data_IF_298914835953
#
_entry.id   IF_298914835953
#
_cell.length_a   1.000
_cell.length_b   1.000
_cell.length_c   1.000
_cell.angle_alpha   90.00
_cell.angle_beta   90.00
_cell.angle_gamma   90.00
#
_symmetry.space_group_name_H-M   'P 1'
#
loop_
_entity.id
_entity.type
_entity.pdbx_description
1 polymer ?
#
# COMPACT_ATOMS: atom_id res chain seq x y z
N UNK A 1 -8.56 -24.87 -23.02
CA UNK A 1 -9.64 -24.26 -22.96
C UNK A 1 -10.27 -23.97 -24.50
N UNK A 2 -11.59 -23.89 -24.84
CA UNK A 2 -12.59 -23.78 -25.79
C UNK A 2 -12.80 -21.94 -26.12
N UNK A 3 -12.73 -21.23 -24.98
CA UNK A 3 -13.42 -20.23 -25.16
C UNK A 3 -13.63 -19.01 -24.15
N UNK A 4 -14.29 -18.08 -23.74
CA UNK A 4 -14.82 -17.40 -22.69
C UNK A 4 -16.36 -17.05 -22.81
N UNK A 5 -16.86 -17.32 -21.75
CA UNK A 5 -18.18 -16.50 -21.57
C UNK A 5 -17.76 -15.35 -20.85
N UNK A 6 -18.87 -14.26 -21.68
CA UNK A 6 -18.90 -12.96 -21.44
C UNK A 6 -20.00 -12.32 -20.93
N UNK A 7 -20.34 -11.17 -20.30
CA UNK A 7 -21.36 -10.37 -19.91
C UNK A 7 -21.45 -9.19 -21.05
N UNK A 8 -21.91 -8.96 -21.44
CA UNK A 8 -22.44 -7.58 -22.71
C UNK A 8 -22.95 -6.72 -21.63
N UNK A 9 -21.73 -5.63 -21.35
CA UNK A 9 -22.41 -4.32 -20.41
C UNK A 9 -23.82 -3.73 -21.05
N UNK A 10 -23.53 -3.34 -22.20
CA UNK A 10 -24.18 -2.67 -22.89
C UNK A 10 -25.53 -2.74 -23.46
N UNK A 11 -25.97 -4.23 -22.91
CA UNK A 11 -27.18 -4.64 -22.87
C UNK A 11 -28.01 -4.34 -21.90
N UNK A 12 -28.77 -3.38 -21.11
CA UNK A 12 -29.68 -2.83 -20.14
C UNK A 12 -30.84 -3.82 -19.92
N UNK A 13 -31.18 -4.40 -20.43
CA UNK A 13 -32.72 -5.20 -20.30
C UNK A 13 -32.60 -6.65 -19.32
N UNK A 14 -31.35 -7.29 -20.26
CA UNK A 14 -31.43 -8.77 -19.58
C UNK A 14 -29.98 -8.82 -19.39
N UNK A 15 -29.42 -9.83 -18.77
CA UNK A 15 -27.90 -10.28 -18.71
C UNK A 15 -27.79 -10.88 -20.38
N UNK A 16 -26.88 -10.37 -20.68
CA UNK A 16 -26.86 -10.95 -22.05
C UNK A 16 -25.89 -11.76 -21.89
N UNK A 17 -25.27 -12.82 -22.37
CA UNK A 17 -24.16 -13.53 -22.21
C UNK A 17 -23.66 -13.63 -24.11
N UNK A 18 -22.00 -13.53 -23.92
CA UNK A 18 -21.83 -13.87 -25.24
C UNK A 18 -20.11 -14.98 -25.34
N UNK A 19 -20.16 -16.15 -26.11
CA UNK A 19 -19.37 -16.56 -25.93
C UNK A 19 -18.17 -16.26 -26.91
N UNK A 20 -17.14 -16.08 -26.78
CA UNK A 20 -15.95 -16.10 -27.38
C UNK A 20 -15.13 -17.31 -27.80
N UNK A 21 -15.34 -17.90 -28.85
CA UNK A 21 -15.12 -19.36 -28.80
C UNK A 21 -13.07 -18.80 -29.57
N UNK A 22 -12.14 -19.39 -28.83
CA UNK A 22 -10.93 -19.28 -29.39
C UNK A 22 -10.05 -20.63 -28.94
N UNK A 23 -9.08 -20.81 -29.33
CA UNK A 23 -8.36 -21.86 -28.86
C UNK A 23 -7.53 -21.52 -27.90
N UNK A 24 -6.76 -20.09 -27.87
CA UNK A 24 -6.31 -19.90 -26.34
C UNK A 24 -6.95 -18.43 -25.66
N UNK A 25 -6.63 -18.34 -24.19
CA UNK A 25 -6.94 -17.44 -23.44
C UNK A 25 -5.33 -17.29 -23.08
N UNK A 26 -4.92 -16.15 -22.64
CA UNK A 26 -4.39 -15.39 -21.99
C UNK A 26 -5.08 -14.45 -20.84
N UNK A 27 -4.92 -14.58 -19.81
CA UNK A 27 -5.27 -14.19 -18.29
C UNK A 27 -3.79 -13.16 -18.30
N UNK A 28 -4.05 -11.99 -18.07
CA UNK A 28 -3.54 -10.68 -17.46
C UNK A 28 -3.80 -9.82 -16.65
N UNK A 29 -4.99 -9.88 -15.50
CA UNK A 29 -5.87 -9.73 -14.66
C UNK A 29 -5.13 -9.13 -13.62
N UNK A 30 -3.95 -9.08 -13.73
CA UNK A 30 -3.28 -8.93 -11.87
C UNK A 30 -3.82 -10.10 -11.17
N UNK A 31 -3.15 -9.47 -9.88
CA UNK A 31 -3.20 -9.94 -8.31
C UNK A 31 -4.68 -10.09 -7.70
N UNK A 32 -5.08 -11.13 -7.34
CA UNK A 32 -5.73 -11.22 -6.31
C UNK A 32 -6.44 -10.20 -4.80
N UNK A 33 -5.33 -9.28 -5.03
CA UNK A 33 -5.04 -8.67 -3.37
C UNK A 33 -6.38 -7.48 -3.29
N UNK A 34 -7.35 -7.77 -4.81
CA UNK A 34 -8.50 -6.72 -4.54
C UNK A 34 -9.72 -7.41 -3.20
N UNK A 35 -9.63 -8.60 -3.16
CA UNK A 35 -10.47 -9.70 -2.36
C UNK A 35 -10.03 -9.50 -0.82
N UNK A 36 -8.69 -8.56 -0.63
CA UNK A 36 -8.85 -7.50 0.68
C UNK A 36 -9.91 -6.71 1.06
N UNK A 37 -10.41 -6.83 2.09
CA UNK A 37 -10.88 -5.32 2.55
C UNK A 37 -10.36 -3.64 2.17
N UNK A 38 -9.46 -4.22 3.11
CA UNK A 38 -8.19 -2.76 2.57
C UNK A 38 -6.88 -3.29 1.92
N UNK A 39 -6.64 -3.14 0.72
CA UNK A 39 -6.01 -3.16 -0.61
C UNK A 39 -5.59 -2.21 -1.29
N UNK A 40 -4.63 -1.65 -1.46
CA UNK A 40 -3.90 -0.72 -2.89
C UNK A 40 -4.53 -0.73 -4.23
N UNK A 41 -5.28 -2.34 -4.40
CA UNK A 41 -5.48 -2.39 -5.62
C UNK A 41 -7.02 -1.41 -5.95
N UNK A 42 -7.24 -0.71 -6.70
CA UNK A 42 -8.47 -0.38 -7.23
C UNK A 42 -10.16 -1.03 -6.87
N UNK A 43 -10.80 -0.65 -6.46
CA UNK A 43 -11.81 -1.32 -6.09
C UNK A 43 -12.74 -2.13 -7.50
N UNK A 44 -12.57 -1.80 -8.38
CA UNK A 44 -12.62 -2.22 -9.82
C UNK A 44 -11.74 -3.63 -9.80
N UNK A 45 -10.46 -3.66 -9.55
CA UNK A 45 -9.59 -4.96 -10.03
C UNK A 45 -10.22 -5.80 -8.60
N UNK A 46 -11.06 -6.65 -9.07
CA UNK A 46 -11.51 -7.63 -8.54
C UNK A 46 -10.89 -9.35 -8.68
N UNK A 47 -9.57 -8.78 -9.23
CA UNK A 47 -9.10 -10.72 -10.18
C UNK A 47 -10.05 -11.46 -10.61
N UNK A 48 -8.99 -12.20 -11.62
CA UNK A 48 -10.06 -13.38 -12.25
C UNK A 48 -9.08 -14.71 -12.14
N UNK A 49 -8.41 -14.82 -10.91
CA UNK A 49 -7.84 -15.80 -10.43
C UNK A 49 -9.01 -17.05 -10.05
N UNK A 50 -10.06 -16.61 -9.81
CA UNK A 50 -10.66 -17.47 -9.11
C UNK A 50 -11.39 -18.18 -10.48
N UNK A 51 -12.15 -17.74 -11.49
CA UNK A 51 -12.44 -18.18 -12.27
C UNK A 51 -11.19 -19.38 -13.17
N UNK A 52 -9.56 -19.18 -13.43
CA UNK A 52 -9.24 -20.30 -13.49
C UNK A 52 -9.41 -21.18 -12.58
N UNK A 53 -9.17 -20.93 -11.18
CA UNK A 53 -9.53 -22.48 -10.07
C UNK A 53 -10.64 -23.13 -10.29
N UNK A 54 -12.09 -22.49 -10.95
CA UNK A 54 -13.10 -23.09 -10.76
C UNK A 54 -13.25 -24.11 -12.20
N UNK A 55 -12.24 -23.09 -13.42
CA UNK A 55 -11.88 -24.33 -14.65
C UNK A 55 -10.95 -25.07 -14.35
N UNK A 56 -10.39 -25.51 -12.96
CA UNK A 56 -9.46 -26.34 -12.77
C UNK A 56 -7.98 -26.21 -13.07
N UNK A 57 -7.41 -24.92 -12.99
CA UNK A 57 -6.15 -24.13 -13.00
C UNK A 57 -5.64 -24.70 -11.56
N UNK A 58 -4.11 -24.98 -11.75
CA UNK A 58 -3.74 -24.95 -10.36
C UNK A 58 -3.15 -23.81 -9.89
N UNK A 59 -2.69 -23.49 -8.84
CA UNK A 59 -2.25 -22.43 -8.30
C UNK A 59 -0.92 -22.72 -7.47
N UNK A 60 -0.11 -21.94 -7.20
CA UNK A 60 1.54 -21.46 -6.33
C UNK A 60 1.70 -20.70 -5.36
N UNK A 61 2.31 -20.89 -4.30
CA UNK A 61 2.68 -19.62 -3.61
C UNK A 61 1.32 -19.03 -3.14
N UNK A 62 0.60 -19.54 -2.89
CA UNK A 62 -1.15 -19.00 -2.78
C UNK A 62 -1.09 -17.65 -1.18
N UNK A 63 -0.20 -18.20 -0.38
CA UNK A 63 0.19 -17.91 0.92
C UNK A 63 1.38 -16.10 0.89
N UNK A 64 2.05 -16.38 -0.38
CA UNK A 64 2.62 -15.28 -0.04
C UNK A 64 2.49 -13.80 -0.74
N UNK A 65 2.05 -13.42 0.75
CA UNK A 65 1.49 -11.93 0.52
C UNK A 65 2.36 -10.84 0.50
N UNK A 66 2.60 -9.69 0.18
CA UNK A 66 3.15 -8.93 0.78
C UNK A 66 2.37 -7.85 0.75
N UNK A 67 1.99 -7.46 2.33
CA UNK A 67 1.29 -5.86 2.94
C UNK A 67 2.66 -4.96 3.34
N UNK A 68 2.02 -3.84 3.01
CA UNK A 68 2.34 -1.83 3.41
C UNK A 68 1.20 -1.33 4.02
N UNK A 69 2.01 -0.35 4.40
CA UNK A 69 1.01 0.90 4.96
C UNK A 69 0.76 1.84 3.19
N UNK A 70 -0.68 1.30 3.22
CA UNK A 70 -1.50 2.73 1.96
C UNK A 70 -2.69 3.17 2.49
N UNK A 71 -3.29 4.75 2.12
CA UNK A 71 -4.05 5.09 1.84
C UNK A 71 -5.74 3.89 1.60
N UNK A 72 -6.71 4.40 2.66
CA UNK A 72 -7.92 3.96 2.11
C UNK A 72 -8.84 4.59 1.18
N UNK A 73 -8.46 6.11 0.80
CA UNK A 73 -9.26 6.76 0.21
C UNK A 73 -8.46 8.27 -0.48
N UNK A 74 -7.94 8.09 -2.04
CA UNK A 74 -7.84 6.85 -2.91
C UNK A 74 -7.28 6.03 -2.42
N UNK A 75 -7.36 4.45 -2.51
CA UNK A 75 -6.62 3.45 -2.64
C UNK A 75 -4.97 3.92 -3.21
N UNK A 76 -4.08 3.80 -2.44
CA UNK A 76 -2.79 3.89 -2.82
C UNK A 76 -1.30 3.89 -1.65
N UNK A 77 -0.34 3.36 -2.61
CA UNK A 77 0.53 2.84 -1.51
C UNK A 77 1.28 4.59 -1.12
N UNK A 78 2.05 4.27 0.04
CA UNK A 78 2.11 5.26 0.86
C UNK A 78 4.03 5.56 1.49
N UNK A 79 4.19 4.60 0.54
CA UNK A 79 5.82 4.67 0.66
C UNK A 79 6.40 5.89 0.05
N UNK A 80 7.75 5.81 -0.01
CA UNK A 80 9.23 6.37 -0.82
C UNK A 80 8.75 7.95 -0.27
N UNK A 81 8.62 9.12 -0.62
CA UNK A 81 8.33 10.31 -0.16
C UNK A 81 7.57 10.62 0.72
N UNK A 82 6.21 10.03 0.61
CA UNK A 82 5.20 10.25 1.37
C UNK A 82 5.29 9.62 2.93
N UNK A 83 6.27 9.04 3.42
CA UNK A 83 7.23 8.47 4.55
C UNK A 83 8.35 9.17 4.91
N UNK A 84 9.36 9.63 3.96
CA UNK A 84 10.63 10.13 4.32
C UNK A 84 10.84 11.88 4.57
N UNK A 85 9.10 12.18 4.14
CA UNK A 85 8.84 14.03 4.32
C UNK A 85 8.54 13.85 5.94
N UNK A 86 8.71 12.72 6.77
CA UNK A 86 8.15 12.70 8.70
C UNK A 86 6.96 12.82 8.92
N UNK A 87 5.99 12.22 8.26
CA UNK A 87 4.29 12.52 8.70
C UNK A 87 4.13 12.06 10.14
N UNK A 88 3.44 13.04 10.35
CA UNK A 88 2.35 12.37 11.89
C UNK A 88 1.54 11.45 12.07
N UNK A 89 1.85 10.43 12.64
CA UNK A 89 1.07 9.09 12.94
C UNK A 89 -0.14 9.55 13.94
N UNK A 90 -1.18 9.60 13.38
CA UNK A 90 -2.54 10.02 14.75
C UNK A 90 -3.12 9.07 14.56
N UNK A 91 -3.82 8.06 15.78
CA UNK A 91 -4.76 7.30 15.85
C UNK A 91 -6.07 7.82 16.64
N UNK A 92 -6.81 7.47 16.26
CA UNK A 92 -8.31 8.29 16.98
C UNK A 92 -9.46 6.66 17.08
N UNK A 93 -10.48 6.80 17.71
CA UNK A 93 -11.65 6.34 17.93
C UNK A 93 -12.35 6.25 16.57
N UNK A 94 -13.16 5.40 16.32
CA UNK A 94 -13.96 5.21 14.98
C UNK A 94 -14.99 6.87 15.00
N UNK A 95 -15.33 7.43 15.93
CA UNK A 95 -15.88 8.81 15.56
C UNK A 95 -14.88 9.67 15.22
N UNK A 96 -13.72 9.71 15.16
CA UNK A 96 -12.41 11.01 14.97
C UNK A 96 -12.43 11.38 16.09
N UNK A 97 -12.81 10.70 17.24
CA UNK A 97 -11.92 11.50 19.04
C UNK A 97 -10.92 11.07 19.42
N UNK A 98 -10.59 11.45 20.37
CA UNK A 98 -9.64 10.50 21.41
C UNK A 98 -8.11 10.35 20.66
N UNK A 99 -7.75 11.31 20.13
CA UNK A 99 -6.62 11.34 19.16
C UNK A 99 -5.38 11.15 19.82
N UNK A 100 -4.41 10.61 19.49
CA UNK A 100 -2.99 10.50 20.26
C UNK A 100 -1.80 10.01 19.15
N UNK A 101 -0.72 10.65 19.05
CA UNK A 101 0.34 10.12 18.37
C UNK A 101 0.81 8.82 19.02
N UNK A 102 0.00 7.69 18.62
CA UNK A 102 0.06 6.17 18.75
C UNK A 102 1.82 5.71 19.20
N UNK A 103 2.60 6.15 17.83
CA UNK A 103 3.87 6.16 18.38
C UNK A 103 4.69 6.44 18.80
N UNK A 104 4.72 7.23 19.93
CA UNK A 104 5.27 7.81 20.80
C UNK A 104 5.21 6.97 21.68
N UNK A 105 4.25 6.07 22.21
CA UNK A 105 3.98 5.15 23.56
C UNK A 105 5.28 3.96 23.55
N UNK A 106 5.30 4.12 21.75
CA UNK A 106 6.66 2.97 21.95
C UNK A 106 7.62 3.16 21.40
N UNK A 107 7.92 4.36 20.84
CA UNK A 107 9.38 5.27 20.91
C UNK A 107 9.42 6.27 21.64
N UNK A 108 10.85 5.85 22.53
CA UNK A 108 11.18 6.57 23.61
C UNK A 108 12.04 8.29 23.16
N UNK A 109 12.30 7.96 22.12
CA UNK A 109 13.02 9.39 21.74
C UNK A 109 12.52 9.46 20.23
N UNK A 110 12.31 10.67 20.12
CA UNK A 110 12.22 11.29 18.84
C UNK A 110 12.62 11.12 17.64
N UNK A 111 14.08 11.18 17.69
CA UNK A 111 14.73 10.90 16.43
C UNK A 111 15.08 9.38 16.03
N UNK A 112 14.60 8.55 16.88
CA UNK A 112 14.56 6.91 16.59
C UNK A 112 12.93 6.77 16.12
N UNK A 113 11.89 7.33 16.98
CA UNK A 113 10.85 7.60 15.75
C UNK A 113 10.81 7.83 14.27
N UNK A 114 11.14 9.21 14.41
CA UNK A 114 11.40 9.80 12.55
C UNK A 114 12.42 9.09 11.99
N UNK A 115 13.34 8.62 12.44
CA UNK A 115 14.36 7.72 11.80
C UNK A 115 13.67 6.66 11.29
N UNK A 116 12.97 5.74 12.35
CA UNK A 116 11.81 4.47 11.46
C UNK A 116 10.86 4.88 10.79
N UNK A 117 10.08 6.34 10.90
CA UNK A 117 9.46 6.67 9.78
C UNK A 117 9.99 6.97 8.66
N UNK A 118 10.92 7.38 8.18
CA UNK A 118 12.06 7.56 7.42
C UNK A 118 12.57 6.35 6.76
N UNK A 119 12.78 5.33 7.37
CA UNK A 119 13.06 4.02 6.76
C UNK A 119 11.74 3.19 6.32
N UNK A 120 10.63 3.73 6.74
CA UNK A 120 9.64 3.00 6.34
C UNK A 120 9.11 3.48 4.52
N UNK A 121 9.99 4.67 4.19
CA UNK A 121 9.91 4.99 2.83
C UNK A 121 10.02 4.01 1.56
N UNK A 122 11.09 3.38 2.21
CA UNK A 122 11.85 2.36 1.12
C UNK A 122 12.32 0.88 1.87
N UNK A 123 11.98 0.48 3.20
CA UNK A 123 11.76 -0.33 3.97
C UNK A 123 10.21 -1.01 3.82
N UNK A 124 10.01 -1.42 2.75
CA UNK A 124 8.77 -1.57 2.04
C UNK A 124 8.75 -2.92 1.00
N UNK A 125 7.89 -3.67 1.54
CA UNK A 125 6.38 -4.18 2.18
C UNK A 125 7.12 -4.91 3.98
N UNK A 126 6.27 -5.06 4.09
CA UNK A 126 6.58 -5.76 5.55
C UNK A 126 7.43 -6.79 5.43
N UNK A 127 8.38 -6.71 6.16
CA UNK A 127 9.42 -8.07 6.48
C UNK A 127 9.69 -8.40 7.78
N UNK A 128 9.38 -9.52 8.34
CA UNK A 128 9.59 -9.94 9.42
C UNK A 128 10.89 -9.13 10.03
N UNK A 129 11.80 -9.69 9.54
CA UNK A 129 13.15 -9.73 9.68
C UNK A 129 13.37 -8.24 10.32
N UNK A 130 12.83 -7.18 9.86
CA UNK A 130 12.79 -5.61 9.84
C UNK A 130 11.94 -5.10 11.29
N UNK A 131 11.45 -6.41 11.93
CA UNK A 131 10.76 -5.88 13.10
C UNK A 131 11.39 -5.19 14.13
N UNK A 132 12.76 -5.83 14.21
CA UNK A 132 13.91 -5.83 15.69
C UNK A 132 14.52 -4.54 14.97
N UNK A 133 14.75 -3.31 15.04
CA UNK A 133 15.99 -2.39 14.66
C UNK A 133 15.68 -2.13 13.05
N UNK A 134 14.67 -2.20 12.52
CA UNK A 134 13.66 -1.80 11.25
C UNK A 134 12.42 -0.97 11.14
N UNK A 135 12.11 -0.35 9.90
CA UNK A 135 10.66 -0.25 9.81
C UNK A 135 9.65 -0.63 9.94
N UNK A 136 9.26 -1.98 10.04
CA UNK A 136 8.13 -3.20 9.81
C UNK A 136 7.43 -2.84 11.50
N UNK A 137 8.54 -2.65 12.31
CA UNK A 137 7.82 -2.12 13.80
C UNK A 137 6.32 -1.57 13.34
N UNK A 138 6.46 -0.43 12.51
CA UNK A 138 5.75 0.78 12.33
C UNK A 138 3.92 -0.01 11.65
N UNK A 139 4.28 -0.88 10.84
CA UNK A 139 2.97 -1.70 10.10
C UNK A 139 2.44 -2.56 11.01
N UNK A 140 3.12 -2.95 12.51
CA UNK A 140 2.77 -3.72 13.36
C UNK A 140 1.61 -2.80 14.66
N UNK A 141 2.45 -1.52 14.46
CA UNK A 141 1.72 -0.58 15.09
C UNK A 141 0.60 0.14 14.97
N UNK A 142 0.34 0.16 13.47
CA UNK A 142 -0.78 0.67 12.83
C UNK A 142 -1.89 -0.60 12.88
N UNK A 143 -1.30 -2.03 12.36
CA UNK A 143 -2.23 -3.39 12.54
C UNK A 143 -2.83 -3.31 13.78
N UNK A 144 -1.75 -3.13 14.61
CA UNK A 144 -2.57 -3.36 16.44
C UNK A 144 -3.36 -2.13 16.70
N UNK A 145 -3.38 -1.08 16.28
CA UNK A 145 -4.52 0.61 16.53
C UNK A 145 -6.02 -0.50 15.40
N UNK A 146 -5.28 -0.70 14.28
CA UNK A 146 -6.31 -0.70 12.99
C UNK A 146 -7.36 -1.79 13.27
N UNK A 147 -6.73 -2.61 13.32
CA UNK A 147 -7.18 -4.28 13.42
C UNK A 147 -7.53 -4.79 15.17
N UNK A 148 -6.84 -4.64 15.92
CA UNK A 148 -6.56 -5.25 17.26
C UNK A 148 -7.56 -4.08 18.19
N UNK A 149 -7.45 -2.86 18.57
CA UNK A 149 -8.12 -2.06 18.68
C UNK A 149 -9.29 -1.47 18.09
N UNK A 150 -9.42 -1.45 17.26
CA UNK A 150 -10.40 -0.96 15.72
C UNK A 150 -10.54 0.37 16.30
N UNK A 151 -9.29 1.13 15.89
CA UNK A 151 -9.21 2.45 15.49
C UNK A 151 -8.68 2.44 14.16
N UNK A 152 -9.04 4.48 14.18
CA UNK A 152 -8.77 4.99 12.46
C UNK A 152 -7.26 5.35 12.61
N UNK A 153 -6.31 5.32 11.97
CA UNK A 153 -5.00 5.74 11.74
C UNK A 153 -4.91 6.50 10.39
N UNK A 154 -4.12 7.87 11.00
CA UNK A 154 -3.94 8.87 10.23
C UNK A 154 -2.19 9.37 9.53
N UNK A 155 -2.14 10.01 8.24
CA UNK A 155 -0.92 10.44 8.10
C UNK A 155 -1.28 12.12 8.09
N UNK A 156 -0.54 12.96 9.29
CA UNK A 156 -0.94 14.30 9.08
C UNK A 156 0.34 15.18 8.76
N UNK A 157 0.33 15.23 7.54
CA UNK A 157 1.36 16.11 6.73
C UNK A 157 1.48 17.79 7.10
N UNK A 158 0.36 18.34 7.95
CA UNK A 158 0.47 19.64 8.52
C UNK A 158 1.26 20.17 9.69
N UNK A 159 1.14 19.04 10.08
CA UNK A 159 2.22 19.33 11.67
C UNK A 159 3.31 18.06 11.92
N UNK A 160 4.43 18.61 12.70
CA UNK A 160 5.52 17.98 13.05
C UNK A 160 5.17 16.72 13.99
N UNK A 161 6.06 15.30 14.11
CA UNK A 161 5.91 14.78 15.14
C UNK A 161 6.48 15.16 16.29
N UNK A 162 5.72 14.49 17.14
CA UNK A 162 6.59 14.91 19.00
C UNK A 162 5.65 15.79 19.25
N UNK A 163 4.46 16.47 18.75
CA UNK A 163 3.64 17.52 19.26
C UNK A 163 4.44 18.88 19.48
N UNK A 164 5.67 19.25 18.67
CA UNK A 164 6.87 20.16 18.32
C UNK A 164 5.79 21.44 17.97
N UNK A 165 6.21 22.47 18.18
CA UNK A 165 5.73 24.01 18.02
C UNK A 165 6.01 23.97 16.37
N UNK A 166 5.43 25.00 15.47
CA UNK A 166 6.06 25.17 14.21
C UNK A 166 6.85 25.82 14.02
N UNK A 167 7.56 26.53 14.48
CA UNK A 167 8.89 26.94 14.77
C UNK A 167 10.61 26.15 15.06
N UNK A 168 9.84 25.29 15.89
CA UNK A 168 10.99 23.92 16.34
C UNK A 168 11.20 22.77 15.35
N UNK A 169 12.73 23.14 15.13
CA UNK A 169 13.04 22.32 14.36
C UNK A 169 13.67 20.96 14.91
N UNK A 170 13.01 19.43 13.73
CA UNK A 170 13.35 18.45 13.86
C UNK A 170 14.61 18.05 14.55
N UNK A 171 14.81 17.47 15.17
CA UNK A 171 15.87 16.64 15.54
C UNK A 171 16.70 16.07 14.41
N UNK A 172 16.96 16.39 13.23
CA UNK A 172 17.76 15.86 12.31
C UNK A 172 19.04 15.44 12.20
N UNK A 173 20.46 15.86 13.47
CA UNK A 173 21.24 15.94 13.44
C UNK A 173 21.64 14.63 14.23
N UNK A 174 20.03 13.87 14.98
CA UNK A 174 20.34 12.94 15.89
C UNK A 174 19.37 11.59 15.23
N UNK A 175 18.82 11.93 14.13
CA UNK A 175 18.27 10.79 13.38
C UNK A 175 19.45 9.63 12.90
N UNK A 176 19.16 8.34 12.20
CA UNK A 176 20.19 7.70 11.74
C UNK A 176 21.07 8.58 10.53
N UNK A 177 22.69 8.03 10.34
CA UNK A 177 23.19 8.49 9.63
C UNK A 177 22.42 9.03 7.62
N UNK A 178 21.94 7.91 7.41
CA UNK A 178 20.86 7.61 5.97
C UNK A 178 19.92 8.57 6.32
N UNK A 179 18.94 8.48 7.27
CA UNK A 179 18.00 9.91 7.43
C UNK A 179 18.64 11.63 7.06
N UNK A 180 19.34 11.36 7.86
CA UNK A 180 19.64 12.78 8.24
C UNK A 180 20.43 13.20 6.90
N UNK A 181 21.52 12.71 6.14
CA UNK A 181 22.37 12.55 4.75
C UNK A 181 21.24 13.03 3.98
N UNK A 182 20.40 11.64 3.70
CA UNK A 182 19.29 11.81 2.63
C UNK A 182 18.48 13.23 2.58
N UNK A 183 17.92 13.71 3.74
CA UNK A 183 17.12 14.91 3.96
C UNK A 183 18.14 15.89 3.57
N UNK A 184 19.14 15.65 4.49
CA UNK A 184 19.90 17.37 3.85
C UNK A 184 20.43 17.46 2.68
N UNK A 185 20.77 16.34 1.69
CA UNK A 185 21.06 15.96 0.33
C UNK A 185 19.72 16.65 -0.70
N UNK A 186 18.66 16.62 -0.24
CA UNK A 186 17.43 16.99 -0.55
C UNK A 186 16.87 18.35 -0.39
N UNK A 187 17.86 18.87 0.63
CA UNK A 187 17.36 20.40 1.25
C UNK A 187 16.04 20.43 1.87
N UNK A 188 15.66 19.13 2.30
CA UNK A 188 14.09 19.29 3.09
C UNK A 188 14.35 18.94 4.67
N UNK A 189 15.19 19.54 5.10
CA UNK A 189 15.79 19.74 6.94
C UNK A 189 14.36 21.19 7.28
N UNK A 190 13.74 21.47 7.20
CA UNK A 190 12.59 22.24 7.13
C UNK A 190 11.28 21.91 7.21
N UNK A 191 10.22 23.15 8.09
CA UNK A 191 9.10 22.89 7.63
C UNK A 191 8.46 22.13 8.10
N UNK A 192 7.36 21.83 7.53
CA UNK A 192 5.92 20.91 7.91
C UNK A 192 6.40 19.56 7.09
N UNK A 193 5.78 18.43 7.44
CA UNK A 193 6.07 17.50 6.16
C UNK A 193 5.49 18.22 4.95
N UNK A 194 4.20 18.30 4.75
CA UNK A 194 3.31 18.80 3.67
C UNK A 194 4.20 19.78 2.77
N UNK A 195 5.28 20.67 3.69
CA UNK A 195 6.48 21.60 2.82
C UNK A 195 7.33 20.88 2.69
N UNK A 196 7.54 20.19 3.14
CA UNK A 196 8.56 19.22 2.79
C UNK A 196 7.92 18.33 1.62
N UNK A 197 6.82 17.75 2.03
CA UNK A 197 6.19 16.75 0.28
C UNK A 197 5.89 17.54 -0.75
N UNK A 198 5.82 19.04 -0.98
CA UNK A 198 5.68 20.23 -1.83
C UNK A 198 7.14 20.45 -2.57
N UNK A 199 7.96 20.48 -1.95
CA UNK A 199 9.50 20.63 -2.44
C UNK A 199 10.39 19.10 -3.15
N UNK A 200 9.88 18.10 -2.27
CA UNK A 200 10.43 16.90 -2.63
C UNK A 200 9.91 16.02 -3.90
N UNK A 201 8.30 16.36 -3.92
CA UNK A 201 7.51 15.48 -4.55
C UNK A 201 6.21 15.89 -4.94
N UNK A 202 5.95 17.39 -5.28
CA UNK A 202 4.36 18.07 -5.41
C UNK A 202 3.73 16.99 -6.08
N UNK A 203 3.90 16.21 -7.01
CA UNK A 203 3.07 15.24 -8.09
C UNK A 203 2.29 14.48 -7.23
N UNK A 204 3.08 14.34 -6.01
CA UNK A 204 2.34 13.25 -4.78
C UNK A 204 0.97 14.17 -4.31
N UNK A 205 1.19 15.43 -3.82
CA UNK A 205 -0.25 16.14 -3.51
C UNK A 205 -0.99 16.24 -5.00
N UNK A 206 -0.41 16.68 -5.78
CA UNK A 206 -1.57 16.84 -6.95
C UNK A 206 -2.17 15.06 -6.91
N UNK A 207 -1.96 14.30 -6.96
CA UNK A 207 -2.26 13.03 -7.02
C UNK A 207 -3.86 12.91 -6.13
N UNK A 208 -3.48 12.85 -4.65
CA UNK A 208 -4.40 13.40 -4.10
C UNK A 208 -5.63 14.61 -3.98
N UNK A 209 -4.93 15.74 -4.42
CA UNK A 209 -5.76 16.66 -4.77
C UNK A 209 -6.95 16.70 -6.10
N UNK A 210 -6.45 15.84 -7.45
CA UNK A 210 -7.16 15.21 -8.43
C UNK A 210 -8.33 14.16 -7.65
N UNK A 211 -7.87 13.34 -6.21
CA UNK A 211 -8.82 12.14 -5.60
C UNK A 211 -9.95 13.14 -4.81
N UNK A 212 -9.80 14.42 -4.80
CA UNK A 212 -10.53 15.70 -3.90
C UNK A 212 -10.22 15.29 -2.23
N UNK A 213 -9.17 14.85 -1.91
CA UNK A 213 -8.55 14.82 -0.51
C UNK A 213 -7.13 15.79 -0.86
N UNK A 214 -7.05 16.94 0.03
CA UNK A 214 -6.60 18.13 0.17
C UNK A 214 -5.38 17.89 1.66
N UNK A 215 -4.18 17.57 1.17
CA UNK A 215 -3.31 16.96 1.87
C UNK A 215 -2.78 18.38 3.20
N UNK A 216 -3.09 19.46 2.42
CA UNK A 216 -2.88 20.61 3.41
C UNK A 216 -4.02 21.16 4.49
N UNK A 217 -5.13 20.54 4.49
CA UNK A 217 -6.25 20.46 5.29
C UNK A 217 -6.85 19.35 6.18
N UNK A 218 -6.54 18.21 5.50
CA UNK A 218 -7.11 17.38 6.19
C UNK A 218 -5.84 16.25 6.64
N UNK A 219 -6.47 15.25 7.20
CA UNK A 219 -5.70 14.02 7.62
C UNK A 219 -5.47 12.98 5.95
N UNK A 220 -4.77 12.08 6.03
CA UNK A 220 -4.96 10.96 5.17
C UNK A 220 -5.39 9.61 5.63
N UNK A 221 -6.38 9.23 5.79
CA UNK A 221 -6.44 7.69 6.50
C UNK A 221 -5.68 6.79 5.85
N UNK A 222 -5.20 5.72 6.68
CA UNK A 222 -4.39 4.90 6.70
C UNK A 222 -4.43 3.86 7.22
N UNK A 223 -4.15 2.71 6.41
CA UNK A 223 -4.27 0.94 7.06
C UNK A 223 -2.77 -0.02 6.53
N UNK A 224 -2.82 -0.92 7.55
CA UNK A 224 -1.87 -2.25 6.48
C UNK A 224 -2.58 -2.89 5.19
N UNK A 225 -2.14 -2.72 4.09
CA UNK A 225 -3.04 -3.27 3.22
C UNK A 225 -2.73 -4.37 2.52
N UNK A 226 -2.88 -5.36 1.81
CA UNK A 226 -2.77 -6.01 0.55
C UNK A 226 -2.33 -5.19 -0.66
N UNK A 227 -0.56 -5.41 -0.45
CA UNK A 227 -0.75 -4.80 -1.76
C UNK A 227 0.11 -5.44 -2.99
N UNK A 228 0.33 -6.64 -2.66
CA UNK A 228 0.81 -7.83 -4.08
C UNK A 228 0.90 -9.28 -3.73
N UNK A 229 0.71 -9.97 -4.55
CA UNK A 229 0.21 -11.78 -4.16
C UNK A 229 1.30 -12.17 -4.99
N UNK A 230 2.76 -12.65 -4.32
CA UNK A 230 3.66 -13.32 -4.99
C UNK A 230 3.36 -14.72 -5.62
N UNK A 231 1.86 -15.46 -5.12
CA UNK A 231 1.31 -16.37 -5.86
C UNK A 231 0.85 -16.28 -7.21
N UNK A 232 0.05 -17.66 -7.74
CA UNK A 232 -1.08 -17.55 -8.52
C UNK A 232 -1.46 -18.39 -9.09
N UNK A 233 -1.73 -18.74 -10.52
CA UNK A 233 -1.50 -19.14 -11.54
C UNK A 233 -0.55 -19.99 -11.59
N UNK A 234 -0.25 -21.26 -11.81
CA UNK A 234 0.85 -22.08 -11.94
C UNK A 234 0.89 -22.42 -13.21
N UNK A 235 2.44 -21.95 -13.67
CA UNK A 235 2.36 -22.04 -15.61
C UNK A 235 3.89 -23.03 -15.63
N UNK A 236 4.16 -23.46 -16.30
CA UNK A 236 5.14 -23.42 -17.22
C UNK A 236 5.91 -22.62 -17.98
N UNK A 237 7.25 -22.91 -18.39
CA UNK A 237 8.11 -22.06 -19.26
C UNK A 237 7.32 -20.91 -20.14
N UNK A 238 6.36 -21.59 -20.54
CA UNK A 238 5.88 -20.59 -21.89
C UNK A 238 4.51 -20.24 -21.44
N UNK A 239 4.60 -20.21 -20.28
CA UNK A 239 3.30 -19.27 -19.94
C UNK A 239 2.03 -19.79 -19.11
N UNK A 240 2.15 -21.13 -19.82
CA UNK A 240 0.46 -21.83 -19.84
C UNK A 240 0.66 -22.69 -18.95
N UNK A 241 -0.63 -22.78 -18.00
CA UNK A 241 -1.07 -23.71 -16.96
C UNK A 241 -1.38 -25.22 -17.44
N UNK A 242 -1.79 -25.63 -16.58
CA UNK A 242 -2.20 -26.99 -17.00
C UNK A 242 -3.37 -27.19 -17.26
N UNK A 243 -4.17 -26.67 -17.66
CA UNK A 243 -5.10 -26.19 -18.94
C UNK A 243 -4.80 -26.12 -19.99
N UNK A 244 -4.84 -27.16 -20.77
CA UNK A 244 -4.50 -26.57 -22.62
C UNK A 244 -5.08 -25.41 -23.23
N UNK A 245 -4.24 -23.92 -23.29
CA UNK A 245 -4.64 -23.42 -24.17
C UNK A 245 -4.64 -21.78 -23.06
N UNK A 246 -5.05 -22.65 -21.83
CA UNK A 246 -4.82 -21.57 -21.04
C UNK A 246 -3.42 -20.84 -20.32
N UNK A 247 -3.33 -19.78 -20.64
CA UNK A 247 -1.82 -18.73 -20.48
C UNK A 247 -1.90 -17.90 -19.32
N UNK A 248 -1.34 -17.62 -18.78
CA UNK A 248 -1.20 -16.35 -17.05
C UNK A 248 -0.08 -15.87 -17.37
N UNK A 249 -0.16 -14.67 -17.47
CA UNK A 249 0.94 -13.73 -17.38
C UNK A 249 0.70 -12.10 -16.71
N UNK A 250 2.17 -11.61 -16.12
CA UNK A 250 1.73 -10.90 -14.84
C UNK A 250 1.71 -11.18 -13.41
N UNK A 251 1.38 -10.25 -12.86
CA UNK A 251 0.91 -10.80 -11.21
C UNK A 251 -0.51 -12.04 -11.10
N UNK A 252 -1.49 -12.77 -12.23
CA UNK A 252 -1.99 -13.06 -11.93
C UNK A 252 -0.91 -15.19 -11.95
N UNK A 253 -0.02 -15.18 -12.48
CA UNK A 253 0.56 -16.30 -12.49
C UNK A 253 1.75 -15.83 -10.92
N UNK A 254 2.15 -17.27 -10.63
CA UNK A 254 3.12 -17.21 -9.81
C UNK A 254 4.73 -17.20 -10.00
N UNK A 255 4.90 -16.34 -10.98
CA UNK A 255 6.45 -16.28 -11.41
C UNK A 255 6.24 -14.44 -10.57
N UNK A 256 6.01 -14.07 -9.83
CA UNK A 256 6.45 -12.80 -9.37
C UNK A 256 6.88 -13.52 -7.99
N UNK A 257 7.64 -12.54 -7.10
CA UNK A 257 8.22 -12.76 -5.86
C UNK A 257 9.67 -12.98 -5.51
N UNK A 258 10.28 -12.53 -7.02
CA UNK A 258 11.68 -12.82 -6.24
C UNK A 258 12.44 -10.87 -6.07
N UNK A 259 11.93 -11.01 -5.13
CA UNK A 259 12.54 -9.42 -4.46
C UNK A 259 13.34 -9.21 -3.46
#
# INVERSE_FOLDING_TARGET
VKGILCLDKNIHSEPAYKIIWCKNVILATGGPAGMYHDSVYPVSQTGSTGMAFEAGASGKNLTEWQFGMASLNPRWNVSGTYMQVLPTFISTDQDGNDEKEFLLDYFNELPDLLSMVFLKGYQWPFDVNKIFGGSSVIDLLVYQETVLKKRRVFLDYRVNPGNLEKDRDLPYASMIPEAKEYLSQAGACFGTPIERLKHMNEPAILFYQDHHVDLFKERLEIAVCAQHNNGGLSTNHLWETNLSGLYAIGEVCASHGVT
#
